data_IF_411274735536
#
_entry.id   IF_411274735536
#
_cell.length_a   1.000
_cell.length_b   1.000
_cell.length_c   1.000
_cell.angle_alpha   90.00
_cell.angle_beta   90.00
_cell.angle_gamma   90.00
#
_symmetry.space_group_name_H-M   'P 1'
#
loop_
_entity.id
_entity.type
_entity.pdbx_description
1 polymer ?
#
# COMPACT_ATOMS: atom_id res chain seq x y z
N UNK A 1 -45.93 -26.50 38.76
CA UNK A 1 -45.34 -26.41 37.68
C UNK A 1 -43.82 -27.01 37.60
N UNK A 2 -44.09 -27.89 36.50
CA UNK A 2 -43.22 -29.32 36.92
C UNK A 2 -41.35 -28.45 36.85
N UNK A 3 -40.36 -28.44 37.40
CA UNK A 3 -39.33 -27.58 37.28
C UNK A 3 -38.60 -28.10 36.25
N UNK A 4 -38.44 -28.89 35.24
CA UNK A 4 -38.03 -29.12 33.91
C UNK A 4 -38.56 -28.42 33.05
N UNK A 5 -40.11 -28.18 33.09
CA UNK A 5 -40.64 -27.33 32.51
C UNK A 5 -40.33 -25.83 32.15
N UNK A 6 -40.03 -25.36 33.29
CA UNK A 6 -39.28 -23.99 33.47
C UNK A 6 -38.28 -23.50 32.93
N UNK A 7 -37.33 -24.59 33.65
CA UNK A 7 -35.84 -24.65 32.47
C UNK A 7 -35.80 -24.44 31.14
N UNK A 8 -36.55 -25.42 30.09
CA UNK A 8 -36.96 -25.76 28.88
C UNK A 8 -36.93 -24.21 28.96
N UNK A 9 -38.51 -23.53 29.35
CA UNK A 9 -39.07 -22.29 28.92
C UNK A 9 -37.42 -21.18 28.89
N UNK A 10 -37.33 -21.26 30.21
CA UNK A 10 -36.47 -20.26 30.34
C UNK A 10 -35.02 -20.13 29.03
N UNK A 11 -34.57 -21.49 28.84
CA UNK A 11 -33.96 -21.77 27.72
C UNK A 11 -34.47 -20.99 26.03
N UNK A 12 -35.44 -21.25 25.82
CA UNK A 12 -35.92 -21.03 24.77
C UNK A 12 -35.84 -19.13 24.89
N UNK A 13 -36.39 -18.69 25.93
CA UNK A 13 -36.40 -17.34 25.80
C UNK A 13 -34.87 -16.68 25.95
N UNK A 14 -34.06 -17.03 26.64
CA UNK A 14 -33.13 -17.14 26.57
C UNK A 14 -32.34 -16.90 24.82
N UNK A 15 -32.24 -18.23 23.97
CA UNK A 15 -32.10 -17.86 23.32
C UNK A 15 -32.66 -17.24 21.54
N UNK A 16 -33.77 -16.79 22.34
CA UNK A 16 -34.33 -15.60 21.29
C UNK A 16 -33.45 -14.62 21.80
N UNK A 17 -33.51 -14.26 23.14
CA UNK A 17 -32.88 -13.04 23.43
C UNK A 17 -31.52 -12.87 22.90
N UNK A 18 -30.49 -13.42 23.00
CA UNK A 18 -29.32 -14.21 22.49
C UNK A 18 -29.65 -13.76 20.07
N UNK A 19 -30.29 -14.62 20.07
CA UNK A 19 -30.65 -14.29 18.72
C UNK A 19 -30.62 -13.02 17.94
N UNK A 20 -31.89 -12.28 19.06
CA UNK A 20 -32.17 -10.12 18.50
C UNK A 20 -30.87 -9.39 19.20
N UNK A 21 -30.18 -10.09 19.86
CA UNK A 21 -28.96 -9.50 20.36
C UNK A 21 -27.98 -9.50 19.50
N UNK A 22 -27.77 -11.05 18.90
CA UNK A 22 -26.62 -11.01 17.39
C UNK A 22 -27.06 -10.28 16.17
N UNK A 23 -28.57 -10.29 15.90
CA UNK A 23 -29.06 -9.64 15.13
C UNK A 23 -29.05 -8.36 15.02
N UNK A 24 -29.23 -8.05 16.17
CA UNK A 24 -29.40 -6.21 16.51
C UNK A 24 -27.91 -5.80 16.59
N UNK A 25 -27.07 -6.81 17.39
CA UNK A 25 -25.59 -6.41 17.09
C UNK A 25 -24.70 -6.47 15.56
N UNK A 26 -24.84 -7.44 14.69
CA UNK A 26 -25.01 -7.16 13.53
C UNK A 26 -25.14 -6.07 12.45
N UNK A 27 -26.80 -5.77 12.70
CA UNK A 27 -27.21 -4.61 12.25
C UNK A 27 -26.42 -3.08 12.69
N UNK A 28 -25.88 -3.04 13.81
CA UNK A 28 -24.77 -1.62 14.05
C UNK A 28 -23.65 -2.05 14.16
N UNK A 29 -23.35 -3.24 13.81
CA UNK A 29 -21.79 -3.65 12.91
C UNK A 29 -21.66 -3.45 11.88
N UNK A 30 -22.87 -3.55 11.06
CA UNK A 30 -23.45 -3.62 9.56
C UNK A 30 -23.55 -2.18 9.30
N UNK A 31 -23.28 -1.19 9.69
CA UNK A 31 -23.01 0.24 9.34
C UNK A 31 -22.12 0.85 9.92
N UNK A 32 -20.80 -0.29 10.48
CA UNK A 32 -19.90 0.04 10.60
C UNK A 32 -18.91 -0.53 9.24
N UNK A 33 -18.62 0.34 8.06
CA UNK A 33 -17.80 0.10 6.78
C UNK A 33 -17.14 -0.88 7.39
N UNK A 34 -17.15 -2.05 7.22
CA UNK A 34 -16.10 -3.30 6.93
C UNK A 34 -15.24 -3.66 5.85
N UNK A 35 -15.05 -2.27 5.67
CA UNK A 35 -13.96 -1.53 4.29
C UNK A 35 -13.06 -1.40 5.16
N UNK A 36 -11.60 -2.10 4.43
CA UNK A 36 -10.16 -1.36 4.62
C UNK A 36 -9.80 -0.18 4.77
N UNK A 37 -9.04 0.20 5.83
CA UNK A 37 -8.66 1.64 6.02
C UNK A 37 -8.40 2.51 4.83
N UNK A 38 -9.44 2.49 3.93
CA UNK A 38 -8.97 4.01 2.66
C UNK A 38 -8.43 4.86 3.62
N UNK A 39 -7.75 5.48 3.94
CA UNK A 39 -7.45 6.76 4.67
C UNK A 39 -7.72 8.16 2.84
N UNK A 40 -9.61 8.25 2.90
CA UNK A 40 -9.62 9.22 1.81
C UNK A 40 -9.04 10.59 2.16
N UNK A 41 -8.07 10.70 1.36
CA UNK A 41 -7.36 12.12 1.29
C UNK A 41 -8.77 12.59 0.45
N UNK A 42 -8.71 13.84 0.91
CA UNK A 42 -10.33 14.81 0.95
C UNK A 42 -9.73 15.46 -0.78
N UNK A 43 -11.15 14.96 -1.34
CA UNK A 43 -11.77 15.90 -2.54
C UNK A 43 -11.75 17.22 -2.81
N UNK A 44 -11.16 17.82 -3.04
CA UNK A 44 -11.00 19.65 -3.07
C UNK A 44 -10.74 19.73 -4.52
N UNK A 45 -12.07 20.70 -4.78
CA UNK A 45 -12.76 21.09 -6.82
C UNK A 45 -11.16 21.33 -7.29
N UNK A 46 -11.54 21.09 -8.50
CA UNK A 46 -11.26 21.25 -10.35
C UNK A 46 -10.80 22.89 -9.96
N UNK A 47 -9.59 23.15 -10.34
CA UNK A 47 -9.26 23.64 -11.62
C UNK A 47 -8.85 23.37 -12.43
N UNK A 48 -8.70 23.51 -14.40
CA UNK A 48 -8.06 22.27 -15.17
C UNK A 48 -7.28 23.85 -15.61
N UNK A 49 -6.18 23.12 -16.09
CA UNK A 49 -5.52 23.75 -17.38
C UNK A 49 -4.87 22.57 -17.92
N UNK A 50 -4.16 21.90 -18.84
CA UNK A 50 -4.44 20.78 -19.56
C UNK A 50 -2.31 20.79 -20.22
N UNK A 51 -2.49 19.34 -20.09
CA UNK A 51 -0.78 19.45 -20.41
C UNK A 51 -1.47 17.69 -20.95
N UNK A 52 -1.02 17.42 -21.92
CA UNK A 52 -1.22 16.16 -22.96
C UNK A 52 -0.21 15.34 -21.95
N UNK A 53 -0.92 14.19 -22.27
CA UNK A 53 -0.30 12.54 -22.17
C UNK A 53 -1.21 11.73 -21.12
N UNK A 54 -1.31 10.68 -22.28
CA UNK A 54 -2.33 9.31 -21.36
C UNK A 54 -2.11 9.37 -20.15
N UNK A 55 -3.36 9.84 -19.58
CA UNK A 55 -3.64 9.47 -18.45
C UNK A 55 -3.96 7.65 -18.21
N UNK A 56 -2.77 6.74 -17.91
CA UNK A 56 -2.72 5.71 -17.78
C UNK A 56 -3.95 5.43 -16.45
N UNK A 57 -5.19 4.83 -16.65
CA UNK A 57 -6.31 4.55 -15.99
C UNK A 57 -5.87 3.16 -15.32
N UNK A 58 -4.82 3.01 -14.07
CA UNK A 58 -4.48 2.37 -13.30
C UNK A 58 -4.29 2.80 -11.59
N UNK A 59 -5.29 3.02 -10.76
CA UNK A 59 -4.86 3.69 -10.18
C UNK A 59 -3.68 3.79 -8.69
N UNK A 60 -3.25 2.54 -8.66
CA UNK A 60 -2.00 1.83 -8.25
C UNK A 60 -0.51 2.47 -9.02
N UNK A 61 -0.80 3.04 -10.26
CA UNK A 61 0.87 3.41 -11.10
C UNK A 61 1.31 4.67 -10.74
N UNK A 62 0.42 5.50 -9.91
CA UNK A 62 0.75 6.68 -9.66
C UNK A 62 1.09 7.37 -8.19
N UNK A 63 2.44 7.57 -8.44
CA UNK A 63 3.51 8.51 -7.03
C UNK A 63 2.59 9.26 -6.88
N UNK A 64 1.91 9.43 -5.59
CA UNK A 64 0.99 10.18 -5.28
C UNK A 64 1.56 11.18 -4.02
N UNK A 65 2.79 11.73 -4.04
CA UNK A 65 3.52 12.76 -3.40
C UNK A 65 3.69 14.08 -3.84
N UNK A 66 4.15 15.19 -3.52
CA UNK A 66 4.15 16.40 -4.17
C UNK A 66 5.34 16.99 -3.05
N UNK A 67 5.58 18.41 -3.24
CA UNK A 67 6.95 19.28 -2.44
C UNK A 67 6.23 19.34 -1.52
N UNK A 68 4.90 19.64 -1.16
CA UNK A 68 4.34 20.24 -0.07
C UNK A 68 3.81 18.51 0.87
N UNK A 69 4.23 17.58 0.52
CA UNK A 69 4.03 16.33 1.78
C UNK A 69 4.54 16.54 2.48
N UNK A 70 4.07 15.60 3.70
CA UNK A 70 4.71 15.27 4.81
C UNK A 70 5.86 14.25 4.63
N UNK A 71 6.97 14.20 5.45
CA UNK A 71 7.83 13.80 5.32
C UNK A 71 7.07 11.75 5.68
N UNK A 72 6.46 11.70 6.21
CA UNK A 72 5.49 10.03 6.71
C UNK A 72 4.82 10.25 5.15
N UNK A 73 4.43 10.58 4.33
CA UNK A 73 3.81 10.84 3.21
C UNK A 73 4.95 10.21 2.36
N UNK A 74 6.32 10.77 2.36
CA UNK A 74 7.16 10.37 1.43
C UNK A 74 7.61 9.27 1.70
N UNK A 75 7.59 9.06 3.31
CA UNK A 75 8.18 7.70 4.18
C UNK A 75 7.28 6.41 3.02
N UNK A 76 5.73 6.72 3.28
CA UNK A 76 4.97 5.62 2.97
C UNK A 76 5.02 5.33 0.73
N UNK A 77 5.11 6.51 0.67
CA UNK A 77 5.67 6.15 -0.83
C UNK A 77 6.74 5.50 -1.29
N UNK A 78 7.87 5.60 -0.77
CA UNK A 78 9.14 4.86 -0.51
C UNK A 78 9.13 3.47 -0.01
N UNK A 79 8.01 3.25 0.88
CA UNK A 79 7.88 1.91 1.18
C UNK A 79 6.98 1.30 0.19
N UNK A 80 5.69 2.01 -0.43
CA UNK A 80 5.18 1.38 -1.26
C UNK A 80 5.59 0.78 -2.14
N UNK A 81 6.72 1.60 -3.06
CA UNK A 81 7.66 1.45 -4.09
C UNK A 81 8.45 0.20 -3.70
N UNK A 82 8.81 -0.31 -2.47
CA UNK A 82 9.69 -1.27 -2.50
C UNK A 82 8.91 -2.77 -2.72
N UNK A 83 7.52 -2.52 -2.47
CA UNK A 83 6.85 -4.02 -2.45
C UNK A 83 7.04 -4.64 -3.76
N UNK A 84 7.11 -3.95 -5.18
CA UNK A 84 7.39 -4.26 -6.20
C UNK A 84 8.79 -5.59 -6.35
N UNK A 85 9.54 -4.95 -5.22
CA UNK A 85 11.12 -5.96 -5.65
C UNK A 85 10.94 -6.91 -4.17
N UNK A 86 10.59 -6.93 -3.55
CA UNK A 86 10.17 -7.60 -2.02
C UNK A 86 8.87 -8.43 -1.80
N UNK A 87 9.46 -9.90 -1.50
CA UNK A 87 8.28 -10.88 -0.89
C UNK A 87 8.03 -10.60 0.67
N UNK A 88 6.75 -9.29 0.54
CA UNK A 88 6.45 -9.18 1.85
C UNK A 88 5.05 -9.48 1.64
N UNK A 89 4.26 -10.00 3.26
CA UNK A 89 2.93 -10.59 3.21
C UNK A 89 2.09 -9.29 4.24
N UNK A 90 1.34 -8.70 3.49
CA UNK A 90 0.95 -7.44 4.10
C UNK A 90 -0.18 -7.02 3.27
N UNK A 91 -0.30 -7.46 1.67
CA UNK A 91 -1.55 -6.84 0.75
C UNK A 91 -1.60 -5.71 0.81
N UNK A 92 -0.95 -4.68 1.16
CA UNK A 92 -0.84 -3.54 0.85
C UNK A 92 -0.38 -3.17 -0.86
N UNK A 93 -0.79 -1.93 -0.76
CA UNK A 93 -0.76 -1.13 -2.36
C UNK A 93 0.62 -1.01 -3.16
N UNK A 94 0.87 -1.19 -4.02
CA UNK A 94 1.78 -1.24 -4.62
C UNK A 94 2.27 0.52 -5.34
N UNK A 95 3.48 0.93 -5.22
CA UNK A 95 3.74 1.69 -6.49
C UNK A 95 5.22 1.53 -7.42
N UNK A 96 4.99 1.58 -8.60
CA UNK A 96 6.46 1.13 -9.55
C UNK A 96 7.47 1.84 -8.76
N UNK A 97 8.26 0.91 -8.95
CA UNK A 97 9.76 1.36 -8.53
C UNK A 97 10.48 1.37 -9.93
N UNK A 98 10.40 2.89 -10.43
CA UNK A 98 10.68 3.19 -11.91
C UNK A 98 11.90 4.25 -11.47
N UNK A 99 12.37 4.53 -12.32
CA UNK A 99 13.83 5.65 -12.04
C UNK A 99 12.58 6.95 -11.92
N UNK A 100 12.20 6.88 -12.80
CA UNK A 100 11.41 8.45 -12.77
C UNK A 100 10.52 8.69 -11.60
N UNK A 101 10.25 7.66 -10.37
CA UNK A 101 9.49 7.66 -9.20
C UNK A 101 10.42 8.05 -8.42
N UNK A 102 11.52 7.26 -8.33
CA UNK A 102 12.78 7.67 -7.66
C UNK A 102 13.38 9.08 -7.67
N UNK A 103 13.49 9.47 -9.17
CA UNK A 103 13.61 10.96 -9.21
C UNK A 103 13.12 11.77 -8.93
N UNK A 104 11.34 11.68 -8.97
CA UNK A 104 10.54 12.39 -8.12
C UNK A 104 10.98 12.55 -6.66
N UNK A 105 10.96 11.70 -6.27
CA UNK A 105 11.16 10.99 -4.41
C UNK A 105 12.82 12.12 -4.19
N UNK A 106 13.79 11.65 -4.96
CA UNK A 106 14.93 12.71 -4.91
C UNK A 106 14.59 14.21 -4.84
N UNK A 107 13.97 14.68 -5.70
CA UNK A 107 13.79 16.14 -5.75
C UNK A 107 12.52 16.47 -4.87
N UNK A 108 11.70 15.52 -4.18
CA UNK A 108 11.25 16.21 -2.88
C UNK A 108 11.91 16.24 -2.14
N UNK A 109 12.36 15.25 -1.73
CA UNK A 109 13.64 15.16 -0.44
C UNK A 109 14.89 16.20 -0.23
N UNK A 110 15.11 17.03 -1.95
CA UNK A 110 16.08 17.92 -1.78
C UNK A 110 15.39 19.38 -1.37
N UNK A 111 14.36 19.47 -1.65
CA UNK A 111 13.54 20.76 -1.26
C UNK A 111 13.00 20.56 -0.25
N UNK A 112 12.78 19.33 0.59
CA UNK A 112 12.20 19.96 2.25
C UNK A 112 13.32 19.41 3.07
N UNK A 113 13.05 19.71 4.41
CA UNK A 113 14.42 19.40 5.51
C UNK A 113 13.71 18.71 6.47
N UNK A 114 13.54 17.63 6.05
CA UNK A 114 13.52 16.26 6.80
C UNK A 114 14.07 15.62 8.03
N UNK A 115 13.38 14.85 8.65
CA UNK A 115 14.29 14.33 9.92
C UNK A 115 14.84 13.34 9.55
N UNK A 116 14.77 12.37 8.64
CA UNK A 116 15.14 11.21 8.14
C UNK A 116 16.38 11.18 6.83
N UNK A 117 16.22 12.99 6.22
CA UNK A 117 16.78 13.31 5.28
C UNK A 117 17.72 13.02 4.43
N UNK A 118 18.59 12.43 5.02
CA UNK A 118 19.98 11.90 4.74
C UNK A 118 20.29 10.44 4.17
N UNK A 119 19.49 9.62 5.25
CA UNK A 119 19.00 8.36 4.93
C UNK A 119 18.21 7.90 3.91
N UNK A 120 17.33 8.70 3.60
CA UNK A 120 15.83 9.10 2.96
C UNK A 120 17.32 8.91 1.18
N UNK A 121 17.67 9.73 1.40
CA UNK A 121 18.22 10.43 -0.31
C UNK A 121 19.20 9.45 -0.29
N UNK A 122 20.36 9.27 0.68
CA UNK A 122 20.80 7.98 0.41
C UNK A 122 20.12 6.82 -0.31
N UNK A 123 19.29 6.62 0.31
CA UNK A 123 18.20 5.51 -0.32
C UNK A 123 17.85 5.73 -1.94
N UNK A 124 17.46 6.76 -1.61
CA UNK A 124 17.26 7.05 -3.41
C UNK A 124 17.66 6.97 -4.26
N UNK A 125 18.97 7.58 -4.28
CA UNK A 125 20.36 7.66 -4.53
C UNK A 125 20.22 5.88 -5.63
N UNK A 126 20.64 5.03 -4.73
CA UNK A 126 20.51 4.09 -5.14
C UNK A 126 19.44 3.34 -6.04
N UNK A 127 18.48 3.82 -6.01
CA UNK A 127 16.86 3.58 -6.96
C UNK A 127 17.30 4.32 -7.98
N UNK A 128 17.96 5.29 -8.28
CA UNK A 128 17.61 5.99 -9.64
C UNK A 128 19.16 5.39 -10.25
N UNK A 129 19.57 4.73 -9.57
CA UNK A 129 20.94 4.15 -10.24
C UNK A 129 20.58 2.64 -10.45
N UNK A 130 19.27 1.78 -10.07
CA UNK A 130 18.50 0.93 -10.08
C UNK A 130 19.79 -0.14 -9.28
N UNK A 131 20.38 0.32 -8.11
CA UNK A 131 20.62 -0.80 -6.95
C UNK A 131 19.63 -0.79 -6.17
N UNK A 132 19.17 -2.31 -6.27
CA UNK A 132 18.47 -2.48 -5.51
C UNK A 132 18.91 -3.91 -4.55
N UNK A 133 20.50 -3.38 -4.54
CA UNK A 133 21.40 -4.71 -3.87
C UNK A 133 20.76 -4.67 -2.21
N UNK A 134 19.95 -3.47 -1.42
CA UNK A 134 19.81 -3.92 -0.08
C UNK A 134 18.07 -3.20 -0.13
N UNK A 135 17.54 -3.46 -0.82
CA UNK A 135 15.95 -3.09 -0.88
C UNK A 135 15.29 -4.19 0.08
N UNK A 136 15.95 -5.09 0.51
CA UNK A 136 15.05 -5.67 1.81
C UNK A 136 15.65 -4.66 3.42
N UNK A 137 16.70 -4.16 3.46
CA UNK A 137 16.81 -3.85 4.21
C UNK A 137 16.63 -2.70 3.87
N UNK A 138 15.88 -1.61 3.05
CA UNK A 138 15.10 -0.30 2.84
C UNK A 138 13.77 -0.44 2.91
N UNK A 139 12.82 -1.72 2.61
CA UNK A 139 12.13 -1.69 3.05
C UNK A 139 11.49 -2.08 4.57
N UNK A 140 12.52 -2.73 5.16
CA UNK A 140 12.58 -2.67 6.92
C UNK A 140 12.72 -1.69 7.93
N UNK A 141 13.48 -0.95 6.92
CA UNK A 141 14.06 0.26 7.33
C UNK A 141 12.43 1.44 7.45
N UNK A 142 11.69 1.62 6.20
CA UNK A 142 10.22 1.40 6.21
C UNK A 142 9.29 1.33 7.21
N UNK A 143 9.19 0.06 7.11
CA UNK A 143 8.70 -0.44 8.15
C UNK A 143 8.91 -0.60 9.38
N UNK A 144 9.91 -0.27 10.05
CA UNK A 144 10.30 0.19 11.76
C UNK A 144 9.92 1.49 11.60
N UNK A 145 10.24 2.16 10.89
CA UNK A 145 9.63 3.85 10.63
C UNK A 145 8.70 3.90 11.06
N UNK A 146 7.53 3.07 10.72
CA UNK A 146 5.92 3.07 10.66
C UNK A 146 5.68 2.20 11.52
N UNK A 147 6.19 1.33 12.51
CA UNK A 147 5.81 0.62 13.76
C UNK A 147 5.43 -0.63 13.20
N UNK A 148 5.82 -0.69 11.90
CA UNK A 148 5.51 -2.16 11.68
C UNK A 148 5.50 -3.15 12.55
N UNK A 149 4.22 -4.32 12.11
CA UNK A 149 3.70 -5.45 13.18
C UNK A 149 4.02 -6.62 12.03
N UNK A 150 3.50 -6.46 11.13
CA UNK A 150 3.17 -7.52 9.86
C UNK A 150 3.83 -7.14 8.45
N UNK A 151 4.53 -8.34 8.20
CA UNK A 151 4.75 -7.41 6.49
C UNK A 151 6.38 -7.27 6.68
N UNK A 152 7.10 -7.80 7.42
CA UNK A 152 8.38 -7.68 7.35
C UNK A 152 9.13 -8.41 5.78
N UNK A 153 10.02 -7.83 5.11
CA UNK A 153 10.34 -8.57 4.21
C UNK A 153 11.40 -9.46 4.59
N UNK A 154 11.65 -10.85 3.79
CA UNK A 154 12.32 -11.66 4.22
C UNK A 154 13.57 -11.62 2.54
N UNK A 155 12.88 -11.99 1.67
CA UNK A 155 14.28 -11.93 0.36
C UNK A 155 13.50 -10.88 -0.71
N UNK A 156 14.42 -10.62 -1.47
CA UNK A 156 13.67 -9.95 -3.10
C UNK A 156 13.28 -10.85 -3.64
N UNK A 157 12.20 -10.77 -4.56
CA UNK A 157 11.21 -11.39 -5.15
C UNK A 157 11.29 -11.38 -6.97
N UNK A 158 12.60 -11.75 -7.10
CA UNK A 158 13.03 -11.26 -8.68
C UNK A 158 11.94 -12.54 -9.59
N UNK A 159 11.15 -13.14 -9.27
CA UNK A 159 10.97 -14.45 -10.13
C UNK A 159 9.70 -13.95 -10.19
N UNK A 160 9.10 -13.55 -9.11
CA UNK A 160 7.71 -12.87 -9.35
C UNK A 160 7.42 -11.38 -9.65
N UNK A 161 8.48 -10.74 -10.23
CA UNK A 161 8.67 -9.14 -9.97
C UNK A 161 7.63 -8.52 -10.90
N UNK A 162 7.78 -9.89 -12.10
CA UNK A 162 6.75 -9.40 -13.39
C UNK A 162 5.58 -9.35 -13.08
N UNK A 163 4.97 -10.62 -12.81
CA UNK A 163 3.46 -11.32 -12.40
C UNK A 163 3.06 -10.07 -11.74
N UNK A 164 3.88 -9.09 -10.32
CA UNK A 164 3.36 -8.80 -9.25
C UNK A 164 3.08 -7.56 -9.85
N UNK A 165 4.00 -6.17 -11.07
CA UNK A 165 3.95 -5.62 -11.84
C UNK A 165 2.20 -5.50 -12.91
N UNK A 166 2.08 -6.94 -12.96
CA UNK A 166 1.11 -7.39 -14.09
C UNK A 166 -0.72 -6.82 -13.25
N UNK A 167 -0.11 -7.36 -12.42
CA UNK A 167 -1.32 -7.33 -11.10
C UNK A 167 -1.60 -6.20 -10.69
N UNK A 168 -0.90 -5.72 -10.09
CA UNK A 168 -0.42 -3.97 -9.44
C UNK A 168 -0.85 -2.97 -10.57
N UNK A 169 -0.09 -2.81 -11.43
CA UNK A 169 0.24 -2.20 -12.68
C UNK A 169 -0.49 -2.28 -13.89
N UNK A 170 -1.07 -3.60 -14.14
CA UNK A 170 -1.29 -3.63 -15.47
C UNK A 170 -0.55 -3.62 -16.93
N UNK A 171 -0.82 -4.46 -17.92
CA UNK A 171 0.04 -4.47 -18.96
C UNK A 171 0.33 -3.44 -19.59
N UNK A 172 0.01 -1.99 -19.92
CA UNK A 172 0.88 -1.20 -20.17
C UNK A 172 1.72 -0.43 -19.50
N UNK A 173 1.76 -0.34 -18.11
CA UNK A 173 2.69 -0.28 -17.36
C UNK A 173 4.18 -0.92 -17.45
N UNK A 174 3.86 -2.00 -16.93
CA UNK A 174 4.63 -3.33 -16.92
C UNK A 174 5.26 -3.20 -18.63
N UNK A 175 4.95 -3.09 -19.43
CA UNK A 175 5.75 -2.89 -20.88
C UNK A 175 6.70 -2.00 -20.44
N UNK A 176 5.97 -0.58 -20.31
CA UNK A 176 6.91 0.47 -20.20
C UNK A 176 8.33 0.31 -18.89
N UNK A 177 7.70 -0.24 -18.09
CA UNK A 177 8.72 -0.51 -17.23
C UNK A 177 10.11 -1.58 -17.63
N UNK A 178 9.54 -2.79 -18.18
CA UNK A 178 10.31 -3.03 -19.35
C UNK A 178 11.10 -2.53 -19.99
N UNK A 179 10.48 -1.68 -21.00
CA UNK A 179 11.18 -0.59 -22.12
C UNK A 179 12.30 0.16 -21.26
N UNK A 180 11.85 0.42 -20.00
CA UNK A 180 12.91 1.47 -19.04
C UNK A 180 14.12 0.54 -18.74
N UNK A 181 13.83 -0.56 -18.74
CA UNK A 181 15.22 -1.20 -17.58
C UNK A 181 14.85 -1.05 -16.51
N UNK A 182 13.78 -1.12 -16.04
CA UNK A 182 13.00 -0.85 -14.60
C UNK A 182 12.64 -2.18 -14.04
N UNK A 183 12.30 -2.82 -14.73
CA UNK A 183 11.87 -4.14 -14.50
C UNK A 183 12.53 -5.33 -15.54
N UNK A 184 13.08 -6.43 -14.98
CA UNK A 184 14.07 -7.56 -15.88
C UNK A 184 12.81 -8.05 -16.69
N UNK A 185 13.46 -8.25 -17.75
CA UNK A 185 12.34 -9.29 -18.58
C UNK A 185 12.88 -10.68 -18.11
N UNK A 186 11.95 -11.93 -18.03
CA UNK A 186 12.01 -12.99 -17.57
C UNK A 186 11.24 -13.27 -18.78
N UNK A 187 12.11 -14.00 -19.91
CA UNK A 187 11.99 -14.50 -21.31
C UNK A 187 12.43 -14.62 -21.86
N UNK A 188 13.23 -15.26 -21.90
CA UNK A 188 13.79 -16.26 -23.15
C UNK A 188 13.65 -17.57 -23.89
#
# INVERSE_FOLDING_TARGET
MDKKLTYWLGSIIGMIVLAAGMTYGMLQFAEVPMGGEKHAFAESNKDETPSNEAEIKGSNAQLHITKSSTEEEVISAMHSMTHQKVKASDGRGATPMSKKNAEKVRSILNENDFKNKEKLLAITERWVNRDFSKIVEEHNYFWELQDGKIGEATKMDSLDEQTFSLNNFGDEVTAALIKSGDLQHVGE
#
